data_IF_236580559675
#
_entry.id   IF_236580559675
#
_cell.length_a   1.000
_cell.length_b   1.000
_cell.length_c   1.000
_cell.angle_alpha   90.00
_cell.angle_beta   90.00
_cell.angle_gamma   90.00
#
_symmetry.space_group_name_H-M   'P 1'
#
loop_
_entity.id
_entity.type
_entity.pdbx_description
1 polymer ?
#
# COMPACT_ATOMS: atom_id res chain seq x y z
N UNK A 1 15.18 -9.64 3.97
CA UNK A 1 16.97 -9.75 3.13
C UNK A 1 16.09 -10.98 1.98
N UNK A 2 17.26 -10.58 0.76
CA UNK A 2 16.90 -11.39 -0.20
C UNK A 2 17.58 -13.02 -0.27
N UNK A 3 17.62 -14.04 -0.98
CA UNK A 3 18.37 -15.24 -1.42
C UNK A 3 20.01 -14.64 -0.94
N UNK A 4 19.74 -13.94 -2.50
CA UNK A 4 21.68 -13.30 -2.27
C UNK A 4 21.78 -12.75 -1.39
N UNK A 5 21.18 -11.39 -0.81
CA UNK A 5 21.50 -10.94 0.38
C UNK A 5 22.39 -11.64 1.90
N UNK A 6 21.39 -12.77 2.25
CA UNK A 6 21.81 -13.76 2.81
C UNK A 6 23.11 -14.45 2.26
N UNK A 7 23.33 -14.65 1.28
CA UNK A 7 24.22 -15.44 0.88
C UNK A 7 26.08 -14.92 1.45
N UNK A 8 25.60 -13.48 0.22
CA UNK A 8 26.92 -12.59 0.91
C UNK A 8 27.27 -12.26 2.35
N UNK A 9 25.91 -11.96 2.52
CA UNK A 9 26.27 -11.19 4.31
C UNK A 9 26.19 -12.67 5.08
N UNK A 10 25.90 -13.46 5.09
CA UNK A 10 25.93 -14.68 6.40
C UNK A 10 26.61 -15.56 6.27
N UNK A 11 26.50 -16.23 4.84
CA UNK A 11 27.89 -17.31 4.44
C UNK A 11 28.75 -17.35 4.18
N UNK A 12 28.79 -15.99 3.37
CA UNK A 12 30.53 -15.75 3.09
C UNK A 12 30.76 -16.43 2.33
N UNK A 13 30.00 -17.40 0.97
CA UNK A 13 30.39 -18.00 0.54
C UNK A 13 30.12 -17.59 -0.72
N UNK A 14 31.22 -17.59 -1.95
CA UNK A 14 31.58 -16.51 -3.29
C UNK A 14 30.93 -17.74 -4.35
N UNK A 15 30.63 -19.07 -4.14
CA UNK A 15 30.22 -19.48 -5.71
C UNK A 15 29.15 -20.76 -5.17
N UNK A 16 28.36 -20.93 -4.76
CA UNK A 16 27.93 -22.30 -4.36
C UNK A 16 26.28 -22.20 -3.80
N UNK A 17 25.64 -21.15 -5.08
CA UNK A 17 23.72 -21.10 -4.69
C UNK A 17 23.36 -21.94 -3.72
N UNK A 18 23.35 -23.45 -4.29
CA UNK A 18 22.58 -24.67 -4.18
C UNK A 18 22.72 -25.02 -2.87
N UNK A 19 23.81 -25.04 -2.19
CA UNK A 19 24.51 -25.13 -0.55
C UNK A 19 23.52 -24.10 0.15
N UNK A 20 23.47 -22.89 -0.53
CA UNK A 20 22.49 -21.69 -0.01
C UNK A 20 21.17 -22.34 0.30
N UNK A 21 20.41 -22.72 -0.97
CA UNK A 21 19.49 -22.85 -1.02
C UNK A 21 18.59 -24.02 -0.15
N UNK A 22 20.01 -24.79 0.32
CA UNK A 22 19.49 -25.96 1.09
C UNK A 22 19.68 -25.97 2.28
N UNK A 23 20.17 -24.99 3.03
CA UNK A 23 20.36 -24.70 4.08
C UNK A 23 19.03 -23.78 4.64
N UNK A 24 18.10 -22.70 3.25
CA UNK A 24 17.99 -22.17 3.60
C UNK A 24 16.02 -22.91 3.69
N UNK A 25 16.30 -23.88 2.85
CA UNK A 25 14.90 -24.85 2.69
C UNK A 25 14.95 -25.38 4.32
N UNK A 26 15.55 -26.12 4.95
CA UNK A 26 16.30 -26.51 6.08
C UNK A 26 16.25 -25.60 7.18
N UNK A 27 15.98 -24.34 7.24
CA UNK A 27 15.88 -23.15 8.27
C UNK A 27 13.99 -22.68 8.15
N UNK A 28 13.63 -22.62 7.05
CA UNK A 28 11.92 -22.63 6.60
C UNK A 28 11.73 -23.66 6.71
N UNK A 29 12.08 -24.91 7.24
CA UNK A 29 11.50 -26.43 7.65
C UNK A 29 10.87 -26.68 6.01
N UNK A 30 10.99 -26.38 5.12
CA UNK A 30 10.57 -27.19 3.72
C UNK A 30 10.97 -28.02 3.16
N UNK A 31 12.42 -28.96 3.67
CA UNK A 31 13.03 -29.94 3.39
C UNK A 31 13.08 -31.02 4.92
N UNK A 32 12.55 -30.78 5.40
CA UNK A 32 12.59 -31.75 6.29
C UNK A 32 11.34 -32.88 6.86
N UNK A 33 11.26 -33.72 6.33
CA UNK A 33 10.20 -34.89 7.14
C UNK A 33 9.44 -35.17 8.72
N UNK A 34 8.58 -34.35 8.74
CA UNK A 34 7.66 -34.65 9.96
C UNK A 34 8.51 -34.63 11.49
N UNK A 35 9.76 -33.43 11.44
CA UNK A 35 10.45 -34.13 12.95
C UNK A 35 10.81 -32.55 13.16
N UNK A 36 10.73 -31.33 12.72
CA UNK A 36 11.22 -30.04 13.31
C UNK A 36 9.52 -29.56 13.51
N UNK A 37 9.40 -29.50 14.58
CA UNK A 37 8.04 -29.06 14.93
C UNK A 37 7.66 -27.12 15.48
N UNK A 38 8.89 -26.11 14.69
CA UNK A 38 8.59 -25.01 14.43
C UNK A 38 10.40 -24.69 13.77
N UNK A 39 9.82 -23.84 12.07
CA UNK A 39 10.55 -23.19 11.38
C UNK A 39 11.43 -22.50 11.87
N UNK A 40 12.42 -22.50 11.95
CA UNK A 40 13.12 -20.65 12.59
C UNK A 40 13.34 -19.19 11.91
N UNK A 41 13.18 -19.29 10.61
CA UNK A 41 12.71 -18.66 9.81
C UNK A 41 11.69 -18.85 9.02
N UNK A 42 10.83 -17.80 8.40
CA UNK A 42 9.92 -17.70 7.83
C UNK A 42 10.09 -17.46 6.18
N UNK A 43 9.67 -17.67 5.52
CA UNK A 43 10.30 -17.44 3.89
C UNK A 43 8.50 -17.20 3.00
N UNK A 44 8.76 -15.81 2.33
CA UNK A 44 7.89 -15.60 1.49
C UNK A 44 8.38 -15.04 0.36
N UNK A 45 7.53 -14.68 -0.90
CA UNK A 45 8.07 -14.05 -2.18
C UNK A 45 6.39 -13.34 -2.15
N UNK A 46 6.66 -11.94 -2.59
CA UNK A 46 5.36 -10.46 -3.00
C UNK A 46 4.79 -11.10 -4.31
N UNK A 47 5.64 -12.29 -5.33
CA UNK A 47 4.51 -12.57 -6.34
C UNK A 47 5.47 -13.97 -6.52
N UNK A 48 5.23 -14.54 -7.93
CA UNK A 48 5.95 -15.77 -8.09
C UNK A 48 7.40 -15.21 -8.80
N UNK A 49 7.49 -14.61 -9.72
CA UNK A 49 8.37 -13.83 -10.28
C UNK A 49 9.33 -13.27 -9.50
N UNK A 50 8.93 -12.94 -8.31
CA UNK A 50 10.54 -12.24 -7.30
C UNK A 50 11.12 -12.80 -6.38
N UNK A 51 12.34 -12.73 -5.69
CA UNK A 51 13.05 -13.32 -4.95
C UNK A 51 12.42 -13.41 -3.64
N UNK A 52 12.69 -14.58 -3.05
CA UNK A 52 11.91 -15.01 -1.89
C UNK A 52 12.65 -13.91 -0.75
N UNK A 53 12.36 -13.61 0.53
CA UNK A 53 12.64 -12.85 1.37
C UNK A 53 12.33 -13.52 2.74
N UNK A 54 12.88 -13.53 3.79
CA UNK A 54 13.32 -14.44 5.05
C UNK A 54 13.28 -13.11 6.14
N UNK A 55 13.11 -13.75 7.22
CA UNK A 55 12.65 -13.37 8.30
C UNK A 55 12.74 -14.29 9.82
N UNK A 56 12.76 -13.87 10.97
CA UNK A 56 12.86 -15.02 12.17
C UNK A 56 11.29 -15.29 12.57
N UNK A 57 11.21 -16.70 12.65
CA UNK A 57 9.76 -16.83 12.55
C UNK A 57 9.04 -15.83 13.90
N UNK A 58 9.91 -15.68 14.94
CA UNK A 58 9.14 -15.42 15.89
C UNK A 58 9.37 -13.95 15.51
N UNK A 59 9.77 -13.29 14.74
CA UNK A 59 9.35 -11.73 14.27
C UNK A 59 8.17 -11.49 13.29
N UNK A 60 7.76 -10.90 13.67
CA UNK A 60 6.34 -10.30 12.42
C UNK A 60 7.15 -9.65 11.29
N UNK A 61 6.83 -10.72 9.89
CA UNK A 61 7.21 -9.96 8.87
C UNK A 61 7.32 -8.72 8.39
N UNK A 62 9.41 -8.22 7.92
CA UNK A 62 9.72 -6.97 8.16
C UNK A 62 9.36 -6.42 7.16
N UNK A 63 8.65 -6.87 5.96
CA UNK A 63 8.88 -5.97 4.53
C UNK A 63 7.85 -5.54 4.35
N UNK A 64 7.18 -4.20 4.98
CA UNK A 64 6.59 -3.41 4.76
C UNK A 64 7.15 -1.79 5.68
N UNK A 65 8.27 -1.94 6.45
CA UNK A 65 8.39 -0.89 7.26
C UNK A 65 8.14 0.28 6.59
N UNK A 66 8.85 -0.02 5.25
CA UNK A 66 9.27 1.51 4.15
C UNK A 66 7.92 1.95 3.54
N UNK A 67 7.20 0.90 3.69
CA UNK A 67 5.81 1.49 3.15
C UNK A 67 4.68 1.78 4.04
N UNK A 68 4.95 1.23 5.00
CA UNK A 68 4.61 1.42 6.46
C UNK A 68 4.70 2.82 7.31
N UNK A 69 5.64 3.05 7.07
CA UNK A 69 6.06 4.63 6.98
C UNK A 69 5.48 6.07 5.99
N UNK A 70 5.82 5.26 4.80
CA UNK A 70 5.37 5.97 4.17
C UNK A 70 3.77 6.08 3.74
N UNK A 71 2.94 5.25 4.50
CA UNK A 71 1.40 5.17 4.49
C UNK A 71 1.34 6.18 6.17
N UNK A 72 2.29 6.05 6.75
CA UNK A 72 2.19 7.07 8.30
C UNK A 72 2.45 8.56 7.71
N UNK A 73 3.38 8.47 6.67
CA UNK A 73 3.38 9.92 6.18
C UNK A 73 2.08 10.80 5.86
N UNK A 74 0.92 10.03 5.49
CA UNK A 74 0.03 10.12 4.95
C UNK A 74 -0.71 10.23 5.76
N UNK A 75 -1.28 9.54 7.10
CA UNK A 75 -1.64 9.90 8.27
C UNK A 75 -1.06 11.22 9.12
N UNK A 76 -0.38 11.63 9.11
CA UNK A 76 0.71 12.33 9.88
C UNK A 76 0.03 13.99 8.71
N UNK A 77 -0.19 13.65 7.60
CA UNK A 77 -0.63 14.69 6.99
C UNK A 77 -2.36 14.83 6.78
N UNK A 78 -2.70 13.88 7.22
CA UNK A 78 -4.29 14.23 7.25
C UNK A 78 -4.54 14.59 8.77
N UNK A 79 -4.37 14.81 9.87
CA UNK A 79 -3.87 14.44 11.17
C UNK A 79 -3.78 16.02 11.33
N UNK A 80 -2.24 16.59 10.48
CA UNK A 80 -2.07 18.11 10.70
C UNK A 80 -3.38 18.87 9.69
N UNK A 81 -4.19 18.67 8.76
CA UNK A 81 -5.12 19.12 8.21
C UNK A 81 -6.38 18.94 9.10
N UNK A 82 -6.60 17.84 9.68
CA UNK A 82 -7.55 17.39 10.46
C UNK A 82 -7.28 18.93 11.87
N UNK A 83 -6.16 18.74 12.49
CA UNK A 83 -6.41 19.89 13.54
C UNK A 83 -6.45 20.74 12.95
N UNK A 84 -5.58 21.77 12.20
CA UNK A 84 -5.93 23.33 11.25
C UNK A 84 -7.16 23.29 11.07
N UNK A 85 -7.71 22.34 10.27
CA UNK A 85 -9.23 23.09 10.15
C UNK A 85 -10.65 22.69 10.70
N UNK A 86 -9.99 22.03 12.45
CA UNK A 86 -11.21 21.64 13.49
C UNK A 86 -11.96 20.03 12.66
N UNK A 87 -11.19 19.05 11.46
CA UNK A 87 -12.18 18.23 10.84
C UNK A 87 -11.95 16.53 11.45
N UNK A 88 -12.52 16.24 12.04
CA UNK A 88 -13.05 14.92 12.31
C UNK A 88 -12.03 14.01 11.65
N UNK A 89 -10.98 13.05 11.90
CA UNK A 89 -9.80 12.34 11.01
C UNK A 89 -10.46 11.33 10.98
N UNK A 90 -10.97 9.79 10.37
CA UNK A 90 -11.07 8.52 10.39
C UNK A 90 -10.17 8.06 8.98
N UNK A 91 -8.94 7.55 9.94
CA UNK A 91 -8.12 6.71 8.70
C UNK A 91 -8.06 4.96 9.04
N UNK A 92 -8.45 4.52 8.29
CA UNK A 92 -8.26 3.36 7.98
C UNK A 92 -6.75 2.46 7.12
N UNK A 93 -6.20 1.85 7.83
CA UNK A 93 -5.05 1.22 6.99
C UNK A 93 -4.74 -0.05 6.60
N UNK A 94 -5.08 -0.47 5.05
CA UNK A 94 -5.16 -1.70 4.32
C UNK A 94 -6.52 -1.85 4.68
N UNK A 95 -7.63 -1.65 4.31
CA UNK A 95 -8.83 -1.96 4.68
C UNK A 95 -9.46 -3.01 3.84
N UNK A 96 -10.24 -3.95 4.19
CA UNK A 96 -10.80 -5.15 2.80
C UNK A 96 -11.92 -4.58 2.54
N UNK A 97 -12.52 -4.03 2.93
CA UNK A 97 -14.09 -3.66 2.82
C UNK A 97 -14.14 -3.68 1.23
N UNK A 98 -12.82 -3.32 0.88
CA UNK A 98 -13.10 -2.97 -0.81
C UNK A 98 -12.69 -4.03 -1.69
N UNK A 99 -12.15 -4.99 -1.33
CA UNK A 99 -12.36 -6.13 -1.43
C UNK A 99 -13.66 -7.17 -2.45
N UNK A 100 -13.26 -7.42 -3.47
CA UNK A 100 -12.26 -8.10 -4.18
C UNK A 100 -11.61 -7.37 -5.35
N UNK A 101 -12.58 -5.65 -5.07
CA UNK A 101 -11.80 -4.89 -6.53
C UNK A 101 -10.64 -4.31 -6.66
N UNK A 102 -10.21 -4.00 -4.98
CA UNK A 102 -8.94 -3.54 -4.86
C UNK A 102 -8.66 -3.44 -3.08
N UNK A 103 -7.73 -3.30 -2.65
CA UNK A 103 -7.26 -3.01 -1.35
C UNK A 103 -6.50 -2.27 -1.24
N UNK A 104 -6.70 -0.88 -0.72
CA UNK A 104 -5.95 0.64 -0.71
C UNK A 104 -4.73 0.29 0.46
N UNK A 105 -3.94 1.37 0.35
CA UNK A 105 -2.75 0.80 1.54
C UNK A 105 -3.91 2.00 2.40
N UNK A 106 -3.99 2.74 2.26
CA UNK A 106 -4.99 3.69 3.63
C UNK A 106 -6.44 3.96 2.71
N UNK A 107 -6.89 4.26 3.64
CA UNK A 107 -8.95 5.16 3.45
C UNK A 107 -8.79 6.14 4.51
N UNK A 108 -9.12 6.95 3.74
CA UNK A 108 -9.06 8.59 4.92
C UNK A 108 -10.43 9.09 4.19
N UNK A 109 -10.96 9.67 5.63
CA UNK A 109 -12.28 10.79 5.55
C UNK A 109 -12.11 11.41 6.72
N UNK A 110 -12.10 12.95 6.06
CA UNK A 110 -12.01 14.20 6.91
C UNK A 110 -13.75 14.58 6.82
N UNK A 111 -14.10 14.73 8.04
CA UNK A 111 -15.59 15.42 8.32
C UNK A 111 -15.42 16.51 8.79
N UNK A 112 -15.76 17.72 8.14
CA UNK A 112 -15.92 19.02 8.52
C UNK A 112 -17.51 19.20 8.87
N UNK A 113 -17.95 20.04 9.70
CA UNK A 113 -19.32 20.31 9.57
C UNK A 113 -20.12 20.42 8.75
N UNK A 114 -19.75 20.07 8.07
CA UNK A 114 -20.39 20.64 6.00
C UNK A 114 -20.39 19.74 5.58
N UNK A 115 -19.32 18.74 4.98
CA UNK A 115 -19.04 17.21 4.21
C UNK A 115 -18.30 16.72 4.31
N UNK A 116 -17.78 15.28 4.04
CA UNK A 116 -16.27 14.33 4.22
C UNK A 116 -16.13 14.67 3.10
N UNK A 117 -14.81 14.90 3.35
CA UNK A 117 -13.76 14.62 2.24
C UNK A 117 -13.02 13.12 2.46
N UNK A 118 -12.91 12.25 1.18
CA UNK A 118 -12.93 10.88 0.90
C UNK A 118 -11.36 10.87 0.10
N UNK A 119 -10.54 10.09 0.65
CA UNK A 119 -9.29 9.79 0.11
C UNK A 119 -9.15 8.41 -0.02
N UNK A 120 -8.25 7.52 -0.93
CA UNK A 120 -7.93 6.57 -1.31
C UNK A 120 -6.65 6.72 -1.10
N UNK A 121 -5.14 6.40 -0.30
CA UNK A 121 -3.90 6.69 0.09
C UNK A 121 -3.09 5.37 -1.12
N UNK A 122 -2.38 5.43 -1.72
CA UNK A 122 -1.77 4.49 -2.44
C UNK A 122 -0.04 5.13 -2.12
N UNK A 123 0.86 4.15 -1.86
CA UNK A 123 2.21 4.02 -1.71
C UNK A 123 2.78 3.14 -2.44
N UNK A 124 3.03 3.90 -3.44
CA UNK A 124 4.12 3.69 -4.51
C UNK A 124 5.79 3.12 -4.46
N UNK A 125 6.62 2.31 -4.14
CA UNK A 125 7.80 2.04 -3.92
C UNK A 125 8.69 1.89 -5.65
N UNK A 126 9.00 3.11 -5.97
CA UNK A 126 9.91 2.98 -7.49
C UNK A 126 10.84 1.85 -7.32
N UNK A 127 11.97 1.39 -6.08
CA UNK A 127 12.59 0.54 -5.94
C UNK A 127 12.51 -1.05 -5.89
N UNK A 128 11.29 -1.13 -5.75
CA UNK A 128 10.51 -2.35 -5.65
C UNK A 128 10.08 -2.90 -7.17
N UNK A 129 10.34 -2.19 -8.40
CA UNK A 129 9.95 -2.14 -9.72
C UNK A 129 8.39 -2.83 -9.98
N UNK A 130 7.88 -2.57 -9.03
CA UNK A 130 6.55 -3.00 -8.65
C UNK A 130 5.73 -1.65 -9.15
N UNK A 131 5.46 -1.26 -10.74
CA UNK A 131 4.42 -0.11 -10.81
C UNK A 131 3.27 0.35 -10.16
N UNK A 132 3.21 1.24 -10.30
CA UNK A 132 1.76 1.23 -9.77
C UNK A 132 0.24 0.62 -11.24
N UNK A 133 -0.29 0.14 -10.00
CA UNK A 133 -1.56 -0.89 -11.18
C UNK A 133 -2.80 -0.96 -10.66
N UNK A 134 -3.02 0.02 -10.05
CA UNK A 134 -4.55 -0.30 -9.33
C UNK A 134 -5.48 0.85 -9.99
N UNK A 135 -5.50 1.57 -11.24
CA UNK A 135 -6.29 2.85 -11.84
C UNK A 135 -7.61 1.79 -12.37
N UNK A 136 -7.26 0.62 -13.35
CA UNK A 136 -8.12 -0.10 -13.31
C UNK A 136 -8.98 -0.84 -12.22
N UNK A 137 -8.18 -1.03 -11.86
CA UNK A 137 -9.33 -1.98 -9.80
C UNK A 137 -10.19 -0.95 -9.59
N UNK A 138 -9.65 0.34 -9.47
CA UNK A 138 -10.38 2.14 -8.78
C UNK A 138 -11.37 1.96 -9.83
N UNK A 139 -11.20 1.74 -11.28
CA UNK A 139 -12.24 2.03 -11.94
C UNK A 139 -13.45 0.89 -11.78
N UNK A 140 -13.29 0.00 -11.42
CA UNK A 140 -13.93 -1.34 -11.52
C UNK A 140 -15.02 -1.03 -10.04
N UNK A 141 -14.07 -0.71 -8.97
CA UNK A 141 -14.97 -0.39 -8.22
C UNK A 141 -15.82 1.04 -8.01
N UNK A 142 -15.35 1.87 -8.34
CA UNK A 142 -16.35 2.62 -8.67
C UNK A 142 -17.65 2.47 -9.76
N UNK A 143 -16.94 1.56 -10.72
CA UNK A 143 -18.16 1.60 -11.88
C UNK A 143 -19.44 0.36 -10.92
N UNK A 144 -18.91 -0.38 -10.32
CA UNK A 144 -20.13 -1.24 -9.69
C UNK A 144 -20.45 -0.28 -8.30
N UNK A 145 -20.09 1.08 -7.90
CA UNK A 145 -20.99 1.76 -6.52
C UNK A 145 -21.55 2.46 -7.44
N UNK A 146 -21.62 3.20 -8.99
CA UNK A 146 -22.46 3.44 -9.35
C UNK A 146 -23.63 2.69 -9.99
N UNK A 147 -23.65 1.85 -10.24
CA UNK A 147 -24.80 0.59 -10.75
C UNK A 147 -25.60 0.36 -9.96
N UNK A 148 -25.11 -0.21 -8.60
CA UNK A 148 -25.50 -0.41 -7.46
C UNK A 148 -26.38 0.63 -6.45
N UNK A 149 -25.79 2.06 -6.45
CA UNK A 149 -26.59 3.18 -6.60
C UNK A 149 -27.36 3.48 -7.25
N UNK A 150 -27.73 3.40 -9.06
CA UNK A 150 -29.05 3.74 -9.46
C UNK A 150 -29.75 2.54 -9.26
N UNK A 151 -29.84 1.18 -8.51
CA UNK A 151 -30.83 0.20 -7.97
C UNK A 151 -30.97 0.67 -6.70
N UNK A 152 -30.73 1.94 -6.12
CA UNK A 152 -30.97 2.12 -4.85
C UNK A 152 -30.47 1.61 -3.96
N UNK A 153 -29.22 0.90 -3.91
CA UNK A 153 -28.06 -0.12 -2.84
C UNK A 153 -27.22 0.91 -2.64
N UNK A 154 -26.75 0.90 -1.38
CA UNK A 154 -26.20 1.69 -0.46
C UNK A 154 -24.84 0.69 -0.65
N UNK A 155 -23.41 0.47 -1.40
CA UNK A 155 -22.59 -0.71 -0.81
C UNK A 155 -21.49 -0.32 0.30
N UNK A 156 -21.62 1.64 0.26
CA UNK A 156 -20.90 1.63 1.35
C UNK A 156 -21.25 2.88 2.26
N UNK A 157 -20.82 2.95 3.45
CA UNK A 157 -21.71 4.38 4.51
C UNK A 157 -21.32 5.47 3.53
N UNK A 158 -20.07 5.60 2.68
CA UNK A 158 -19.99 6.82 2.65
C UNK A 158 -20.66 7.37 1.16
N UNK A 159 -21.43 6.20 0.26
CA UNK A 159 -21.71 6.29 -0.50
C UNK A 159 -23.35 7.78 -0.35
N UNK A 160 -23.49 7.62 0.50
CA UNK A 160 -24.87 8.40 0.78
C UNK A 160 -24.51 10.02 0.83
N UNK A 161 -23.32 10.49 0.37
CA UNK A 161 -22.97 12.06 0.89
C UNK A 161 -23.48 12.25 -1.18
N UNK A 162 -24.73 13.05 -0.89
CA UNK A 162 -25.74 13.48 -2.19
C UNK A 162 -25.14 14.59 -3.16
N UNK A 163 -23.28 14.59 -3.20
CA UNK A 163 -22.59 15.34 -3.95
C UNK A 163 -21.72 14.31 -4.11
N UNK A 164 -22.32 13.49 -5.87
CA UNK A 164 -20.96 13.16 -6.78
C UNK A 164 -20.01 12.93 -7.11
N UNK A 165 -19.17 13.21 -6.30
CA UNK A 165 -17.41 13.48 -6.11
C UNK A 165 -17.36 11.78 -5.38
N UNK A 166 -16.57 11.29 -6.66
CA UNK A 166 -15.88 10.23 -6.46
C UNK A 166 -14.74 10.74 -5.22
N UNK A 167 -14.10 9.48 -4.14
CA UNK A 167 -13.23 9.75 -3.62
C UNK A 167 -11.85 10.42 -4.35
N UNK A 168 -11.27 11.30 -3.74
CA UNK A 168 -9.61 11.49 -4.54
C UNK A 168 -8.79 10.46 -4.30
N UNK A 169 -7.94 9.85 -5.30
CA UNK A 169 -6.89 8.97 -5.59
C UNK A 169 -5.58 9.43 -4.98
N UNK A 170 -5.50 9.61 -4.02
CA UNK A 170 -3.81 10.04 -3.54
C UNK A 170 -2.95 9.37 -3.66
N UNK A 171 -1.99 9.00 -4.65
CA UNK A 171 -1.12 8.40 -4.81
C UNK A 171 0.60 9.00 -4.35
N UNK A 172 1.14 8.34 -3.63
CA UNK A 172 2.67 8.88 -3.33
C UNK A 172 3.79 7.80 -3.83
N UNK A 173 4.26 8.29 -4.00
CA UNK A 173 5.86 7.62 -4.59
C UNK A 173 6.96 8.08 -4.52
N UNK A 174 8.16 6.68 -4.46
CA UNK A 174 9.58 7.41 -4.05
C UNK A 174 10.23 7.51 -5.40
N UNK A 175 9.54 7.37 -6.54
CA UNK A 175 10.45 7.66 -7.58
C UNK A 175 9.89 9.10 -8.76
N UNK A 176 10.19 9.14 -9.65
CA UNK A 176 9.80 9.67 -10.77
C UNK A 176 8.35 9.95 -11.08
N UNK A 177 7.56 10.67 -11.03
CA UNK A 177 6.10 11.17 -10.91
C UNK A 177 5.69 10.67 -12.40
N UNK A 178 6.35 10.79 -14.05
CA UNK A 178 5.84 11.01 -15.01
C UNK A 178 5.31 9.49 -15.44
N UNK A 179 5.64 8.24 -15.24
CA UNK A 179 5.23 7.22 -15.82
C UNK A 179 4.16 6.69 -14.93
N UNK A 180 4.00 7.07 -13.53
CA UNK A 180 2.54 7.35 -13.05
C UNK A 180 1.57 7.69 -13.73
N UNK A 181 2.19 8.89 -13.44
CA UNK A 181 0.97 10.34 -14.29
C UNK A 181 0.94 9.64 -15.58
N UNK A 182 1.49 9.17 -16.53
CA UNK A 182 0.81 8.83 -17.97
C UNK A 182 0.30 7.85 -17.49
N UNK A 183 0.22 6.66 -16.87
CA UNK A 183 -0.80 5.75 -16.40
C UNK A 183 -1.84 5.72 -15.90
N UNK A 184 -2.16 6.77 -14.51
CA UNK A 184 -3.50 7.89 -14.30
C UNK A 184 -3.84 8.90 -14.87
N UNK A 185 -3.65 8.73 -16.18
CA UNK A 185 -4.28 9.42 -17.21
C UNK A 185 -5.08 8.39 -18.47
N UNK A 186 -4.02 8.00 -18.44
CA UNK A 186 -4.76 6.88 -19.82
C UNK A 186 -5.47 5.93 -19.49
N UNK A 187 -5.31 4.97 -17.97
CA UNK A 187 -5.94 4.42 -17.13
C UNK A 187 -7.09 4.74 -16.87
N UNK A 188 -7.72 6.01 -16.58
CA UNK A 188 -9.17 6.85 -15.34
C UNK A 188 -9.79 7.18 -16.59
N UNK A 189 -10.96 6.06 -17.03
CA UNK A 189 -11.84 6.21 -18.12
C UNK A 189 -13.09 7.37 -17.25
N UNK A 190 -13.80 6.90 -15.76
CA UNK A 190 -13.81 7.41 -15.11
C UNK A 190 -13.91 8.93 -14.20
N UNK A 191 -12.70 9.60 -14.84
CA UNK A 191 -12.42 11.11 -14.20
C UNK A 191 -12.75 10.65 -12.98
N UNK A 192 -11.68 10.05 -12.56
CA UNK A 192 -11.09 9.64 -10.66
C UNK A 192 -10.61 10.55 -10.36
N UNK A 193 -10.96 11.41 -9.66
CA UNK A 193 -9.97 12.73 -8.84
C UNK A 193 -8.97 11.99 -8.81
N UNK A 194 -7.36 12.45 -8.76
CA UNK A 194 -6.52 12.08 -8.33
C UNK A 194 -5.40 13.53 -7.98
N UNK A 195 -4.38 13.08 -7.23
CA UNK A 195 -3.09 13.87 -6.79
C UNK A 195 -2.00 12.76 -6.72
N UNK A 196 -1.12 13.06 -7.10
CA UNK A 196 0.93 12.46 -7.21
C UNK A 196 1.13 13.22 -6.72
N UNK A 197 1.81 12.86 -5.50
CA UNK A 197 3.06 13.15 -4.74
C UNK A 197 4.30 12.45 -4.87
N UNK A 198 5.37 12.81 -4.32
CA UNK A 198 6.71 12.26 -4.22
C UNK A 198 6.66 12.23 -2.35
N UNK A 199 7.13 11.67 -1.85
CA UNK A 199 7.70 11.27 -0.49
C UNK A 199 8.08 12.25 0.14
N UNK A 200 8.80 13.28 -0.86
CA UNK A 200 9.10 14.58 0.16
C UNK A 200 8.54 15.71 -0.10
N UNK A 201 7.93 16.00 -1.65
CA UNK A 201 6.56 16.90 -1.36
C UNK A 201 5.64 16.38 -0.51
N UNK A 202 4.88 15.21 0.32
CA UNK A 202 4.01 14.57 0.95
C UNK A 202 4.85 15.18 2.58
N UNK A 203 6.14 14.78 2.55
CA UNK A 203 6.69 15.32 4.08
C UNK A 203 6.94 17.23 4.33
N UNK A 204 6.88 17.93 3.27
CA UNK A 204 6.94 19.26 3.14
C UNK A 204 5.70 19.78 3.14
N UNK A 205 4.50 18.88 2.73
CA UNK A 205 3.14 19.50 3.12
C UNK A 205 3.11 18.95 4.44
N UNK A 206 3.18 18.40 5.15
CA UNK A 206 3.34 17.34 6.38
C UNK A 206 3.79 19.05 7.78
N UNK A 207 4.99 19.24 7.09
CA UNK A 207 5.63 20.70 7.62
C UNK A 207 4.69 22.24 7.74
N UNK A 208 4.27 21.95 6.12
CA UNK A 208 3.57 23.22 6.48
C UNK A 208 1.94 23.59 7.11
N UNK A 209 1.90 22.26 7.34
CA UNK A 209 0.35 22.16 7.51
C UNK A 209 0.32 22.10 9.32
N UNK A 210 2.10 22.25 9.70
CA UNK A 210 2.24 21.77 11.27
C UNK A 210 2.70 23.14 11.57
N UNK A 211 2.54 24.22 10.82
CA UNK A 211 2.85 25.58 11.27
C UNK A 211 1.08 26.36 11.46
N UNK A 212 1.29 26.84 12.56
CA UNK A 212 -0.08 27.75 12.89
C UNK A 212 -0.60 28.74 12.28
#
# INVERSE_FOLDING_TARGET
>A
MTTDQIRISVFKMQKNDDMCYRRLRVLSGNGIKKKQKTPRIKRDRFSKYEPYFYWPADMKRPDQIEHRIGVNWLYVWFENWATRTGAELKFKGEPKEYEPFVRPDAFVSLRSSVKPHLFFGEFHRHESGNEFDKMPKYTSLFQNIIELKAQGIRPYWWVELRDQKIPTLTVITTGPKKPILKRLVNENPLGIPYELLTLDELKERCVQWAQP
#
